data_IF_953797245906
#
_entry.id   IF_953797245906
#
_cell.length_a   1.000
_cell.length_b   1.000
_cell.length_c   1.000
_cell.angle_alpha   90.00
_cell.angle_beta   90.00
_cell.angle_gamma   90.00
#
_symmetry.space_group_name_H-M   'P 1'
#
loop_
_entity.id
_entity.type
_entity.pdbx_description
1 polymer ?
#
# COMPACT_ATOMS: atom_id res chain seq x y z
N UNK A 1 -15.67 15.85 4.17
CA UNK A 1 -15.54 16.60 3.26
C UNK A 1 -14.67 16.00 1.81
N UNK A 2 -14.85 14.06 2.51
CA UNK A 2 -14.59 13.15 0.95
C UNK A 2 -15.80 12.23 0.82
N UNK A 3 -16.79 12.69 0.65
CA UNK A 3 -18.44 12.16 0.29
C UNK A 3 -18.66 11.89 -1.08
N UNK A 4 -17.76 12.56 -1.59
CA UNK A 4 -18.37 12.54 -3.40
C UNK A 4 -17.77 11.07 -3.90
N UNK A 5 -18.23 10.13 -3.81
CA UNK A 5 -18.41 8.54 -4.53
C UNK A 5 -17.50 9.11 -5.94
N UNK A 6 -17.91 10.11 -6.52
CA UNK A 6 -16.98 10.28 -7.66
C UNK A 6 -15.43 10.40 -7.48
N UNK A 7 -15.56 11.39 -6.80
CA UNK A 7 -14.15 11.77 -6.03
C UNK A 7 -13.12 10.63 -5.64
N UNK A 8 -13.77 9.66 -4.66
CA UNK A 8 -13.25 8.41 -3.98
C UNK A 8 -12.75 7.94 -5.61
N UNK A 9 -13.64 7.55 -6.41
CA UNK A 9 -13.64 6.41 -7.64
C UNK A 9 -12.24 6.78 -8.13
N UNK A 10 -12.04 8.08 -8.65
CA UNK A 10 -11.24 8.86 -9.66
C UNK A 10 -9.75 8.90 -9.25
N UNK A 11 -9.94 9.12 -7.46
CA UNK A 11 -8.45 9.16 -7.11
C UNK A 11 -8.01 7.93 -6.63
N UNK A 12 -9.16 6.35 -6.42
CA UNK A 12 -8.33 5.06 -6.66
C UNK A 12 -7.78 4.90 -7.59
N UNK A 13 -8.33 5.34 -8.78
CA UNK A 13 -8.05 5.03 -10.39
C UNK A 13 -6.63 5.71 -10.58
N UNK A 14 -6.20 6.78 -9.74
CA UNK A 14 -5.06 7.39 -10.30
C UNK A 14 -4.25 6.57 -9.17
N UNK A 15 -4.35 6.34 -7.82
CA UNK A 15 -3.45 5.68 -6.82
C UNK A 15 -3.45 4.17 -7.52
N UNK A 16 -4.40 3.75 -8.24
CA UNK A 16 -3.73 2.46 -9.03
C UNK A 16 -2.91 2.57 -10.00
N UNK A 17 -3.14 3.00 -10.67
CA UNK A 17 -2.37 3.64 -11.91
C UNK A 17 -0.97 3.86 -11.50
N UNK A 18 -0.75 4.81 -10.86
CA UNK A 18 0.78 5.04 -9.79
C UNK A 18 1.40 4.28 -9.34
N UNK A 19 0.37 3.30 -8.76
CA UNK A 19 1.26 1.47 -8.31
C UNK A 19 1.78 0.82 -9.41
N UNK A 20 0.78 0.80 -10.61
CA UNK A 20 1.42 -0.17 -11.46
C UNK A 20 2.84 0.37 -12.40
N UNK A 21 2.61 2.05 -12.29
CA UNK A 21 4.06 2.34 -12.61
C UNK A 21 5.17 2.09 -12.34
N UNK A 22 4.73 2.22 -10.28
CA UNK A 22 6.07 2.03 -10.02
C UNK A 22 6.72 0.90 -9.60
N UNK A 23 5.81 -0.12 -9.92
CA UNK A 23 5.91 -1.74 -9.82
C UNK A 23 6.51 -2.00 -11.00
N UNK A 24 6.11 -1.54 -12.43
CA UNK A 24 6.81 -1.77 -13.52
C UNK A 24 8.09 -0.96 -13.45
N UNK A 25 8.41 0.24 -13.17
CA UNK A 25 9.85 0.95 -12.90
C UNK A 25 11.02 0.07 -12.00
N UNK A 26 10.34 -0.46 -10.68
CA UNK A 26 11.26 -1.45 -10.19
C UNK A 26 11.78 -2.68 -10.86
N UNK A 27 10.63 -3.60 -11.52
CA UNK A 27 10.90 -4.39 -11.97
C UNK A 27 12.10 -4.20 -13.18
N UNK A 28 12.12 -3.32 -13.89
CA UNK A 28 13.08 -2.25 -14.85
C UNK A 28 14.13 -2.45 -14.60
N UNK A 29 14.61 -1.75 -13.12
CA UNK A 29 15.72 -1.37 -12.22
C UNK A 29 16.46 -2.93 -11.97
N UNK A 30 15.37 -3.85 -11.43
CA UNK A 30 15.86 -5.07 -11.11
C UNK A 30 16.67 -5.85 -11.77
N UNK A 31 16.24 -5.49 -12.98
CA UNK A 31 17.04 -6.11 -14.02
C UNK A 31 18.53 -5.68 -14.33
N UNK A 32 19.03 -4.72 -13.60
CA UNK A 32 20.33 -4.06 -13.75
C UNK A 32 20.97 -3.36 -12.20
N UNK A 33 20.36 -4.28 -11.44
CA UNK A 33 20.90 -4.07 -9.92
C UNK A 33 20.09 -4.90 -9.05
N UNK A 34 20.65 -4.96 -7.85
CA UNK A 34 20.13 -5.80 -6.83
C UNK A 34 18.88 -5.28 -5.84
N UNK A 35 17.89 -6.10 -5.69
CA UNK A 35 16.63 -5.49 -4.90
C UNK A 35 17.06 -4.53 -3.98
N UNK A 36 17.45 -4.64 -3.10
CA UNK A 36 18.28 -4.27 -1.75
C UNK A 36 19.05 -2.92 -2.60
N UNK A 37 19.64 -2.64 -3.64
CA UNK A 37 20.39 -1.25 -3.68
C UNK A 37 18.92 -0.26 -4.44
N UNK A 38 17.86 -0.70 -5.35
CA UNK A 38 16.90 -0.05 -5.77
C UNK A 38 16.19 0.26 -4.77
N UNK A 39 15.30 -0.67 -3.54
CA UNK A 39 14.79 -0.05 -2.36
C UNK A 39 15.73 0.93 -1.35
N UNK A 40 17.10 1.02 -1.31
CA UNK A 40 17.46 1.85 -0.83
C UNK A 40 17.39 3.10 -1.16
N UNK A 41 18.37 3.28 -2.41
CA UNK A 41 17.45 4.36 -3.59
C UNK A 41 16.27 4.90 -3.43
N UNK A 42 14.96 4.29 -3.66
CA UNK A 42 13.71 4.87 -3.67
C UNK A 42 13.58 5.12 -2.37
N UNK A 43 14.27 4.64 -1.13
CA UNK A 43 13.76 4.86 0.51
C UNK A 43 14.11 6.69 0.62
N UNK A 44 15.28 6.11 -0.09
CA UNK A 44 16.01 7.64 0.21
C UNK A 44 15.40 8.82 -0.33
N UNK A 45 14.94 8.51 -1.73
CA UNK A 45 14.11 9.77 -2.90
C UNK A 45 12.87 10.06 -2.08
N UNK A 46 11.87 9.03 -1.81
CA UNK A 46 11.01 9.02 -1.39
C UNK A 46 10.85 9.67 -0.06
N UNK A 47 11.70 9.83 0.71
CA UNK A 47 11.87 9.85 2.19
C UNK A 47 12.17 12.13 1.91
N UNK A 48 12.58 12.11 1.26
CA UNK A 48 13.21 13.25 0.40
C UNK A 48 11.65 14.07 -0.32
N UNK A 49 11.32 13.77 -1.00
CA UNK A 49 10.00 14.17 -1.79
C UNK A 49 8.75 14.06 -0.37
N UNK A 50 8.56 13.41 0.14
CA UNK A 50 7.58 13.35 1.47
C UNK A 50 8.19 14.48 1.95
N UNK A 51 9.00 14.94 2.73
CA UNK A 51 9.37 15.70 3.65
C UNK A 51 9.10 17.17 2.67
N UNK A 52 10.12 17.48 1.25
CA UNK A 52 9.18 18.28 0.67
C UNK A 52 7.93 19.08 0.48
N UNK A 53 7.46 17.92 0.50
CA UNK A 53 5.54 18.20 0.41
C UNK A 53 5.03 18.73 1.44
N UNK A 54 5.44 18.01 2.57
CA UNK A 54 5.09 18.33 4.11
C UNK A 54 5.45 19.26 4.16
N UNK A 55 6.21 20.06 3.98
CA UNK A 55 7.22 21.23 4.28
C UNK A 55 6.21 22.37 3.28
N UNK A 56 6.34 22.15 2.15
CA UNK A 56 5.68 22.91 1.24
C UNK A 56 3.63 23.08 1.27
N UNK A 57 3.17 22.00 2.01
CA UNK A 57 1.63 21.97 1.52
C UNK A 57 1.13 21.68 3.26
N UNK A 58 2.16 20.95 4.08
CA UNK A 58 1.76 20.68 5.14
C UNK A 58 1.55 21.76 6.23
N UNK A 59 0.72 21.74 7.26
CA UNK A 59 1.09 22.82 8.71
C UNK A 59 1.80 21.84 9.26
N UNK A 60 3.02 22.24 9.35
CA UNK A 60 4.59 22.08 9.84
C UNK A 60 3.90 22.22 11.46
N UNK A 61 3.51 22.74 11.83
CA UNK A 61 3.32 23.03 13.55
C UNK A 61 2.40 22.65 14.01
N UNK A 62 1.22 21.91 13.62
CA UNK A 62 0.43 21.09 14.03
C UNK A 62 1.07 19.71 13.80
N UNK A 63 1.79 19.66 13.12
CA UNK A 63 2.64 17.97 12.86
C UNK A 63 3.35 18.04 14.05
N UNK A 64 4.64 19.03 14.54
CA UNK A 64 5.28 18.92 15.72
C UNK A 64 4.54 18.86 16.85
N UNK A 65 3.41 19.99 16.67
CA UNK A 65 2.44 19.82 17.91
C UNK A 65 1.76 18.50 18.32
N UNK A 66 1.25 17.76 17.47
CA UNK A 66 0.60 16.41 17.22
C UNK A 66 1.80 15.67 17.99
N UNK A 67 3.01 15.29 17.05
CA UNK A 67 4.15 14.60 18.14
C UNK A 67 4.46 14.31 18.98
N UNK A 68 4.74 15.90 19.48
CA UNK A 68 4.71 16.00 21.48
C UNK A 68 3.47 15.24 21.85
N UNK A 69 2.22 14.78 21.71
CA UNK A 69 1.31 13.99 22.25
C UNK A 69 1.50 12.83 22.43
N UNK A 70 2.32 12.41 21.66
CA UNK A 70 2.54 10.81 21.09
C UNK A 70 2.92 10.34 22.45
N UNK A 71 1.92 9.21 22.79
CA UNK A 71 1.81 7.69 23.94
C UNK A 71 3.36 6.69 23.82
N UNK A 72 3.76 6.05 24.45
CA UNK A 72 4.46 5.09 23.90
C UNK A 72 3.88 4.23 23.52
N UNK A 73 2.69 3.94 23.63
CA UNK A 73 1.61 2.95 22.92
C UNK A 73 1.83 3.57 21.22
N UNK A 74 1.68 4.52 21.26
CA UNK A 74 1.37 5.56 19.69
C UNK A 74 2.58 5.37 19.10
N UNK A 75 4.04 5.22 19.96
CA UNK A 75 5.18 5.15 18.98
C UNK A 75 5.08 3.97 18.79
N UNK A 76 4.73 2.61 19.80
CA UNK A 76 4.92 1.20 19.17
C UNK A 76 3.99 1.13 18.43
N UNK A 77 2.85 1.92 17.97
CA UNK A 77 2.15 1.22 17.04
C UNK A 77 2.68 1.80 15.42
N UNK A 78 3.18 2.54 15.39
CA UNK A 78 3.85 3.45 14.22
C UNK A 78 5.18 2.78 14.38
N UNK A 79 5.94 2.36 15.09
CA UNK A 79 7.10 1.27 14.61
C UNK A 79 6.48 0.01 14.37
N UNK A 80 5.71 -0.73 14.92
CA UNK A 80 5.07 -1.73 14.41
C UNK A 80 4.79 -1.87 12.94
N UNK A 81 4.10 -1.09 12.62
CA UNK A 81 3.92 -0.58 11.37
C UNK A 81 4.51 -0.25 9.95
N UNK A 82 5.66 0.50 10.77
CA UNK A 82 7.09 1.00 9.65
C UNK A 82 7.30 -0.67 9.15
N UNK A 83 8.12 -1.40 10.45
CA UNK A 83 8.76 -2.18 10.48
C UNK A 83 7.92 -3.45 9.27
N UNK A 84 6.80 -3.67 9.35
CA UNK A 84 5.87 -4.12 8.72
C UNK A 84 6.13 -4.02 7.10
N UNK A 85 5.63 -2.74 7.16
CA UNK A 85 5.96 -2.32 6.11
C UNK A 85 7.32 -2.45 5.24
N UNK A 86 8.30 -2.07 5.92
CA UNK A 86 9.52 -2.51 4.82
C UNK A 86 10.29 -3.84 5.26
N UNK A 87 8.98 -5.06 5.72
CA UNK A 87 9.47 -6.40 5.51
C UNK A 87 8.49 -6.72 4.10
N UNK A 88 7.59 -6.05 4.23
CA UNK A 88 6.78 -6.35 3.14
C UNK A 88 7.08 -5.89 1.92
N UNK A 89 8.29 -4.55 1.42
CA UNK A 89 8.86 -3.96 0.52
C UNK A 89 9.84 -4.77 0.00
N UNK A 90 10.45 -5.63 1.22
CA UNK A 90 11.56 -6.43 0.56
C UNK A 90 11.67 -7.35 0.09
N UNK A 91 10.60 -8.09 0.90
CA UNK A 91 10.28 -9.59 0.56
C UNK A 91 9.39 -9.62 -0.95
N UNK A 92 8.69 -8.64 -0.92
CA UNK A 92 7.66 -8.05 -2.08
C UNK A 92 8.53 -7.99 -3.55
N UNK A 93 9.91 -7.08 -3.12
CA UNK A 93 10.80 -7.02 -4.47
C UNK A 93 11.10 -8.24 -4.54
N UNK A 94 12.18 -8.91 -3.82
CA UNK A 94 12.09 -10.64 -4.43
C UNK A 94 11.94 -11.37 -4.98
N UNK A 95 10.40 -11.23 -4.33
CA UNK A 95 9.36 -11.94 -5.28
C UNK A 95 9.16 -11.60 -6.42
N UNK A 96 8.90 -10.45 -6.39
CA UNK A 96 8.49 -9.45 -7.86
C UNK A 96 10.00 -9.73 -8.88
N UNK A 97 11.36 -9.57 -8.88
CA UNK A 97 12.10 -10.02 -9.44
C UNK A 97 12.02 -10.91 -10.02
N UNK A 98 11.46 -12.07 -9.67
CA UNK A 98 11.50 -13.75 -10.63
C UNK A 98 9.87 -13.94 -11.10
N UNK A 99 9.11 -12.66 -10.88
CA UNK A 99 7.62 -13.57 -11.00
C UNK A 99 7.11 -12.29 -12.07
N UNK A 100 6.12 -12.62 -12.83
CA UNK A 100 5.57 -11.97 -13.76
C UNK A 100 4.67 -11.13 -13.10
N UNK A 101 4.49 -9.65 -12.94
CA UNK A 101 4.02 -8.54 -12.56
C UNK A 101 2.33 -8.82 -12.57
N UNK A 102 1.78 -9.26 -13.72
CA UNK A 102 0.53 -9.53 -13.78
C UNK A 102 -0.33 -10.46 -12.88
N UNK A 103 0.61 -11.65 -12.91
CA UNK A 103 0.11 -12.43 -11.61
C UNK A 103 0.26 -12.33 -10.23
N UNK A 104 1.43 -11.26 -9.86
CA UNK A 104 1.71 -11.03 -8.25
C UNK A 104 0.88 -10.06 -7.96
N UNK A 105 0.14 -8.65 -9.13
CA UNK A 105 -0.51 -7.97 -8.95
C UNK A 105 -1.97 -8.19 -8.66
N UNK A 106 -2.73 -9.35 -9.31
CA UNK A 106 -3.84 -10.11 -8.96
C UNK A 106 -3.51 -10.71 -7.59
N UNK A 107 -2.32 -11.24 -7.24
CA UNK A 107 -2.26 -12.13 -6.02
C UNK A 107 -2.30 -11.41 -5.02
N UNK A 108 -1.86 -10.02 -4.77
CA UNK A 108 -1.62 -9.14 -4.01
C UNK A 108 -2.80 -8.48 -3.47
N UNK A 109 -3.39 -8.11 -4.90
CA UNK A 109 -5.01 -7.53 -4.81
C UNK A 109 -5.91 -8.34 -3.89
N UNK A 110 -6.07 -9.43 -4.46
CA UNK A 110 -7.04 -10.78 -4.21
C UNK A 110 -6.48 -10.78 -2.88
N UNK A 111 -5.45 -10.90 -2.14
CA UNK A 111 -4.91 -11.18 -0.42
C UNK A 111 -5.28 -9.64 0.28
N UNK A 112 -5.12 -8.75 -0.24
CA UNK A 112 -5.82 -7.56 0.43
C UNK A 112 -6.80 -7.05 0.67
N UNK A 113 -7.92 -7.68 -0.54
CA UNK A 113 -9.15 -7.21 -0.36
C UNK A 113 -9.97 -8.28 0.62
N UNK A 114 -9.60 -9.53 0.64
CA UNK A 114 -9.78 -10.61 1.78
C UNK A 114 -9.16 -9.42 3.02
N UNK A 115 -8.12 -9.44 3.70
CA UNK A 115 -7.53 -9.54 4.60
C UNK A 115 -8.24 -8.08 5.18
N UNK A 116 -8.33 -6.97 4.12
CA UNK A 116 -9.48 -5.92 4.37
C UNK A 116 -10.74 -6.26 4.62
N UNK A 117 -11.16 -6.72 4.38
CA UNK A 117 -12.53 -7.47 4.46
C UNK A 117 -12.97 -8.11 6.28
N UNK A 118 -12.03 -9.35 6.37
CA UNK A 118 -11.74 -9.60 7.59
C UNK A 118 -11.81 -8.75 8.51
N UNK A 119 -10.85 -7.34 8.74
CA UNK A 119 -10.60 -6.31 9.40
C UNK A 119 -11.52 -5.79 9.54
N UNK A 120 -12.56 -5.39 8.74
CA UNK A 120 -13.08 -4.30 8.95
C UNK A 120 -14.68 -5.31 9.83
N UNK A 121 -14.85 -6.35 9.49
CA UNK A 121 -15.78 -7.16 10.26
C UNK A 121 -15.45 -7.89 11.29
N UNK A 122 -14.19 -8.02 11.93
CA UNK A 122 -13.23 -8.43 13.16
C UNK A 122 -13.60 -7.01 13.94
N UNK A 123 -12.72 -5.96 13.40
CA UNK A 123 -12.53 -4.78 14.50
C UNK A 123 -13.48 -3.51 13.98
N UNK A 124 -13.98 -3.01 12.99
CA UNK A 124 -14.60 -2.39 12.57
C UNK A 124 -16.53 -3.07 12.81
N UNK A 125 -16.76 -3.71 13.33
CA UNK A 125 -18.11 -4.71 13.02
C UNK A 125 -19.05 -3.94 11.76
N UNK A 126 -18.21 -4.00 10.82
CA UNK A 126 -18.68 -3.64 9.52
C UNK A 126 -19.55 -4.76 8.61
N UNK A 127 -20.99 -4.91 8.40
CA UNK A 127 -22.07 -5.83 8.19
C UNK A 127 -21.18 -6.39 6.36
N UNK A 128 -21.26 -7.83 6.76
CA UNK A 128 -20.79 -8.51 5.15
C UNK A 128 -22.23 -8.81 4.69
N UNK A 129 -22.51 -7.41 3.84
CA UNK A 129 -23.23 -8.05 2.85
C UNK A 129 -23.38 -8.73 1.69
N UNK A 130 -24.08 -9.92 1.66
CA UNK A 130 -24.18 -10.53 0.21
C UNK A 130 -23.32 -9.66 -0.89
N UNK A 131 -23.88 -8.81 -1.07
CA UNK A 131 -22.98 -7.56 -2.15
C UNK A 131 -21.53 -7.70 -2.03
N UNK A 132 -20.75 -7.47 -0.76
CA UNK A 132 -19.24 -7.51 -0.77
C UNK A 132 -19.07 -9.12 -1.03
N UNK A 133 -19.67 -9.82 -0.49
CA UNK A 133 -19.28 -11.72 -0.27
C UNK A 133 -19.08 -11.88 -2.02
N UNK A 134 -20.30 -11.61 -2.69
CA UNK A 134 -20.28 -11.88 -4.03
C UNK A 134 -18.56 -11.28 -5.29
N UNK A 135 -18.97 -9.89 -4.62
CA UNK A 135 -17.12 -9.13 -5.18
C UNK A 135 -16.16 -10.15 -4.68
N UNK A 136 -16.03 -10.94 -3.26
CA UNK A 136 -14.54 -11.18 -3.24
C UNK A 136 -14.63 -12.38 -3.82
N UNK A 137 -15.65 -13.30 -3.91
CA UNK A 137 -15.40 -14.73 -4.92
C UNK A 137 -15.06 -14.14 -5.77
N UNK A 138 -16.20 -13.26 -6.75
CA UNK A 138 -14.99 -13.11 -7.93
C UNK A 138 -13.65 -12.53 -8.62
N UNK A 139 -13.38 -11.41 -7.37
CA UNK A 139 -11.89 -11.04 -7.16
C UNK A 139 -11.30 -13.01 -7.16
N UNK A 140 -11.34 -13.58 -5.93
CA UNK A 140 -10.26 -14.43 -5.75
C UNK A 140 -10.93 -15.71 -7.30
N UNK A 141 -11.74 -15.61 -7.93
CA UNK A 141 -12.21 -16.67 -8.43
C UNK A 141 -11.12 -16.24 -10.04
N UNK A 142 -11.28 -14.60 -10.18
CA UNK A 142 -10.55 -14.10 -11.13
C UNK A 142 -8.66 -14.27 -10.95
N UNK A 143 -8.11 -14.34 -9.62
CA UNK A 143 -6.84 -14.55 -9.42
C UNK A 143 -6.04 -16.24 -9.71
N UNK A 144 -7.67 -17.24 -9.23
CA UNK A 144 -7.09 -18.52 -10.05
C UNK A 144 -7.31 -18.86 -11.01
N UNK A 145 -7.94 -18.33 -12.20
CA UNK A 145 -7.90 -18.35 -13.58
C UNK A 145 -6.95 -18.02 -14.05
N UNK A 146 -5.75 -17.03 -13.54
CA UNK A 146 -4.94 -16.63 -14.37
C UNK A 146 -3.53 -17.29 -14.08
N UNK A 147 -3.63 -18.44 -12.84
CA UNK A 147 -2.31 -18.77 -12.34
C UNK A 147 -2.59 -20.17 -13.43
#
# INVERSE_FOLDING_TARGET
MYSNKKFIIAFSLVASLASVFITFGRKQMFKKYDVETVYFIDLILSTIFVLFFLFTFGNTKNIVSNIKKFTMKDWGIIAGTALALSSTVILGGKILENNDISYLTLLDTGVDVLASVLVAYLFYNEELTLKKIIGLVLILAGVFIIH
#
